data_IF_575496521188
#
_entry.id   IF_575496521188
#
_cell.length_a   1.000
_cell.length_b   1.000
_cell.length_c   1.000
_cell.angle_alpha   90.00
_cell.angle_beta   90.00
_cell.angle_gamma   90.00
#
_symmetry.space_group_name_H-M   'P 1'
#
loop_
_entity.id
_entity.type
_entity.pdbx_description
1 polymer ?
#
# COMPACT_ATOMS: atom_id res chain seq x y z
N UNK A 1 -23.10 31.43 -5.47
CA UNK A 1 -21.48 31.20 -4.26
C UNK A 1 -21.05 30.21 -5.32
N UNK A 2 -19.81 30.29 -5.84
CA UNK A 2 -19.30 29.40 -6.50
C UNK A 2 -18.03 29.00 -5.56
N UNK A 3 -17.95 27.93 -5.29
CA UNK A 3 -16.93 27.08 -4.46
C UNK A 3 -16.47 25.59 -5.41
N UNK A 4 -15.96 25.55 -6.60
CA UNK A 4 -14.91 25.20 -6.81
C UNK A 4 -14.16 23.84 -6.29
N UNK A 5 -14.50 22.54 -6.54
CA UNK A 5 -13.88 20.95 -7.02
C UNK A 5 -13.02 20.94 -8.31
N UNK A 6 -11.95 21.50 -8.24
CA UNK A 6 -10.38 21.63 -8.92
C UNK A 6 -10.15 20.72 -8.64
N UNK A 7 -10.83 18.94 -8.98
CA UNK A 7 -10.16 17.67 -9.37
C UNK A 7 -8.86 17.95 -10.41
N UNK A 8 -7.74 17.89 -9.86
CA UNK A 8 -6.90 17.97 -10.49
C UNK A 8 -6.84 17.02 -11.61
N UNK A 9 -7.28 16.65 -12.36
CA UNK A 9 -7.85 15.74 -13.69
C UNK A 9 -6.17 15.70 -14.56
N UNK A 10 -4.69 16.19 -14.04
CA UNK A 10 -4.13 15.66 -14.34
C UNK A 10 -2.66 14.80 -13.85
N UNK A 11 -3.74 14.38 -11.99
CA UNK A 11 -3.05 13.43 -11.10
C UNK A 11 -2.73 12.45 -11.66
N UNK A 12 -3.85 11.63 -12.39
CA UNK A 12 -5.04 10.45 -12.43
C UNK A 12 -3.44 10.19 -13.87
N UNK A 13 -3.68 10.95 -14.70
CA UNK A 13 -2.83 10.28 -16.13
C UNK A 13 -1.10 10.21 -15.64
N UNK A 14 -0.62 11.13 -14.73
CA UNK A 14 0.91 11.03 -14.23
C UNK A 14 0.54 9.72 -13.08
N UNK A 15 -0.49 9.07 -12.02
CA UNK A 15 -0.16 8.32 -11.76
C UNK A 15 0.04 6.98 -12.06
N UNK A 16 -0.77 6.68 -13.66
CA UNK A 16 -0.28 5.36 -14.32
C UNK A 16 1.21 5.59 -14.80
N UNK A 17 1.44 6.90 -15.27
CA UNK A 17 2.69 6.75 -16.12
C UNK A 17 4.09 7.02 -15.14
N UNK A 18 3.90 6.84 -13.93
CA UNK A 18 4.95 6.50 -13.10
C UNK A 18 5.34 4.90 -12.93
N UNK A 19 4.03 4.02 -12.63
CA UNK A 19 4.12 2.80 -12.90
C UNK A 19 4.49 2.07 -14.23
N UNK A 20 3.83 2.58 -15.45
CA UNK A 20 4.33 2.41 -17.14
C UNK A 20 5.54 2.65 -16.94
N UNK A 21 5.78 3.49 -16.59
CA UNK A 21 8.00 3.96 -16.68
C UNK A 21 8.21 2.55 -15.84
N UNK A 22 8.05 2.32 -14.63
CA UNK A 22 9.02 1.56 -14.02
C UNK A 22 8.49 -0.28 -14.86
N UNK A 23 7.61 -0.36 -15.38
CA UNK A 23 7.72 -1.37 -15.56
C UNK A 23 8.23 -1.42 -16.98
N UNK A 24 8.59 -0.24 -18.17
CA UNK A 24 9.70 -0.32 -18.93
C UNK A 24 10.98 -0.31 -18.41
N UNK A 25 11.24 0.35 -17.36
CA UNK A 25 12.69 0.21 -16.97
C UNK A 25 12.84 -1.62 -16.52
N UNK A 26 11.88 -2.38 -16.08
CA UNK A 26 12.53 -3.06 -15.43
C UNK A 26 12.45 -4.73 -16.83
N UNK A 27 11.64 -4.33 -17.82
CA UNK A 27 11.32 -5.17 -19.28
C UNK A 27 12.74 -4.60 -19.85
N UNK A 28 13.45 -3.77 -20.16
CA UNK A 28 14.25 -2.99 -20.84
C UNK A 28 15.52 -3.33 -20.17
N UNK A 29 15.82 -3.92 -18.59
CA UNK A 29 16.46 -4.18 -17.76
C UNK A 29 16.93 -5.57 -18.05
N UNK A 30 15.55 -6.36 -18.45
CA UNK A 30 15.72 -7.88 -18.27
C UNK A 30 15.19 -8.29 -17.12
N UNK A 31 16.13 -8.19 -16.29
CA UNK A 31 16.05 -8.78 -14.60
C UNK A 31 15.50 -7.89 -13.43
N UNK A 32 15.61 -8.70 -12.06
CA UNK A 32 14.73 -8.05 -11.04
C UNK A 32 16.21 -7.18 -10.67
N UNK A 33 15.46 -5.82 -9.36
CA UNK A 33 16.13 -4.84 -9.57
C UNK A 33 15.98 -4.23 -8.26
N UNK A 34 17.10 -3.23 -7.54
CA UNK A 34 16.14 -3.19 -6.26
C UNK A 34 15.05 -2.05 -6.19
N UNK A 35 14.23 -2.42 -5.07
CA UNK A 35 12.96 -1.18 -5.30
C UNK A 35 13.59 -0.13 -5.45
N UNK A 36 14.70 0.53 -4.44
CA UNK A 36 15.24 1.86 -3.92
C UNK A 36 15.89 2.47 -5.45
N UNK A 37 16.15 1.70 -6.38
CA UNK A 37 16.79 2.45 -8.03
C UNK A 37 15.77 2.24 -8.69
N UNK A 38 14.95 1.41 -8.45
CA UNK A 38 14.09 1.71 -9.53
C UNK A 38 13.06 2.69 -9.23
N UNK A 39 12.55 3.37 -8.00
CA UNK A 39 11.99 4.61 -7.81
C UNK A 39 12.69 5.58 -8.54
N UNK A 40 13.98 5.87 -7.61
CA UNK A 40 15.18 6.66 -8.20
C UNK A 40 14.82 6.60 -9.46
N UNK A 41 15.23 5.35 -10.48
CA UNK A 41 15.05 5.51 -11.97
C UNK A 41 14.29 6.18 -12.40
N UNK A 42 12.70 6.01 -12.09
CA UNK A 42 11.66 6.18 -12.54
C UNK A 42 11.45 8.00 -12.07
N UNK A 43 12.21 8.69 -11.04
CA UNK A 43 11.63 9.84 -10.93
C UNK A 43 12.66 10.95 -11.18
N UNK A 44 14.24 10.32 -12.10
CA UNK A 44 14.74 10.81 -13.02
C UNK A 44 14.47 10.91 -13.98
N UNK A 45 13.30 9.92 -14.78
CA UNK A 45 12.63 10.17 -16.19
C UNK A 45 11.78 11.26 -16.02
N UNK A 46 11.06 10.99 -14.84
CA UNK A 46 9.85 11.62 -14.78
C UNK A 46 10.35 13.25 -14.89
N UNK A 47 11.54 13.73 -14.31
CA UNK A 47 12.07 15.39 -13.70
C UNK A 47 11.53 15.77 -13.06
N UNK A 48 12.06 15.57 -11.67
CA UNK A 48 11.13 16.17 -10.56
C UNK A 48 11.99 18.39 -10.29
N UNK A 49 10.65 18.67 -10.58
CA UNK A 49 11.00 20.12 -10.36
C UNK A 49 9.59 21.07 -9.44
N UNK A 50 8.98 19.94 -9.14
CA UNK A 50 7.56 20.55 -8.92
C UNK A 50 7.24 20.18 -6.78
N UNK A 51 7.65 19.15 -6.90
CA UNK A 51 7.64 17.98 -5.35
C UNK A 51 8.99 17.67 -4.62
N UNK A 52 8.74 17.81 -3.50
CA UNK A 52 9.65 17.76 -2.30
C UNK A 52 9.75 16.21 -2.65
N UNK A 53 11.12 15.59 -2.98
CA UNK A 53 12.03 14.25 -3.36
C UNK A 53 11.16 13.24 -2.58
N UNK A 54 10.99 13.48 -1.04
CA UNK A 54 10.44 12.40 -0.26
C UNK A 54 8.87 12.03 -0.84
N UNK A 55 8.34 13.10 -0.95
CA UNK A 55 7.34 13.02 -1.13
C UNK A 55 6.56 12.20 -2.73
N UNK A 56 7.56 12.73 -3.83
CA UNK A 56 7.93 11.60 -4.96
C UNK A 56 7.94 10.19 -4.52
N UNK A 57 8.60 9.96 -3.74
CA UNK A 57 9.18 8.90 -3.37
C UNK A 57 7.96 8.10 -2.89
N UNK A 58 7.50 8.90 -1.95
CA UNK A 58 6.34 7.68 -1.45
C UNK A 58 4.98 7.60 -2.22
N UNK A 59 4.75 8.69 -3.03
CA UNK A 59 3.95 8.49 -4.45
C UNK A 59 4.49 7.31 -5.04
N UNK A 60 5.08 7.32 -5.65
CA UNK A 60 6.00 6.37 -6.58
C UNK A 60 5.99 5.04 -5.97
N UNK A 61 6.28 4.95 -4.76
CA UNK A 61 6.31 3.35 -3.60
C UNK A 61 4.79 2.43 -3.72
N UNK A 62 3.96 3.81 -3.10
CA UNK A 62 2.54 3.42 -3.18
C UNK A 62 2.00 2.97 -4.56
N UNK A 63 2.26 3.59 -5.53
CA UNK A 63 1.93 3.17 -6.98
C UNK A 63 2.17 1.71 -7.09
N UNK A 64 3.50 1.64 -7.24
CA UNK A 64 3.65 0.61 -7.28
C UNK A 64 3.64 -0.78 -6.58
N UNK A 65 3.09 -0.40 -4.99
CA UNK A 65 3.04 -1.93 -4.18
C UNK A 65 1.52 -2.29 -4.49
N UNK A 66 0.69 -1.32 -5.03
CA UNK A 66 -0.81 -1.31 -5.59
C UNK A 66 -1.03 -2.17 -6.39
N UNK A 67 0.90 -2.49 -8.09
CA UNK A 67 0.01 -2.55 -9.05
C UNK A 67 0.94 -4.32 -8.92
N UNK A 68 -0.23 -5.63 -9.13
CA UNK A 68 -0.28 -6.65 -9.37
C UNK A 68 1.26 -7.10 -10.29
N UNK A 69 1.40 -6.16 -11.38
CA UNK A 69 2.51 -6.58 -12.74
C UNK A 69 3.82 -6.93 -11.78
N UNK A 70 3.85 -6.30 -10.55
CA UNK A 70 4.83 -6.34 -9.80
C UNK A 70 5.40 -7.29 -8.66
N UNK A 71 6.23 -8.32 -8.48
CA UNK A 71 6.75 -8.73 -7.52
C UNK A 71 7.92 -8.68 -6.92
N UNK A 72 8.05 -8.69 -5.37
CA UNK A 72 8.84 -9.48 -5.17
C UNK A 72 9.91 -10.79 -5.16
N UNK A 73 11.05 -10.38 -5.90
CA UNK A 73 11.84 -11.48 -5.80
C UNK A 73 13.05 -11.61 -5.24
N UNK A 74 12.45 -11.25 -3.82
CA UNK A 74 13.44 -11.27 -2.80
C UNK A 74 14.63 -10.58 -2.66
N UNK A 75 15.39 -10.57 -1.06
CA UNK A 75 16.05 -10.00 -0.94
C UNK A 75 16.25 -8.23 -1.08
N UNK A 76 14.76 -7.18 -0.94
CA UNK A 76 14.38 -6.57 -1.65
C UNK A 76 14.31 -5.62 -3.15
N UNK A 77 14.21 -6.97 -4.16
CA UNK A 77 14.73 -6.92 -5.34
C UNK A 77 13.57 -7.13 -6.08
N UNK A 78 12.92 -6.22 -6.87
CA UNK A 78 10.96 -6.30 -7.35
C UNK A 78 11.54 -6.43 -9.36
N UNK A 79 10.95 -7.48 -9.31
CA UNK A 79 10.70 -7.63 -10.75
C UNK A 79 9.38 -7.46 -11.50
N UNK A 80 9.48 -8.05 -12.32
CA UNK A 80 8.01 -8.25 -13.25
C UNK A 80 7.72 -9.92 -13.29
N UNK A 81 6.11 -9.78 -12.94
CA UNK A 81 5.54 -10.79 -12.41
C UNK A 81 5.28 -11.91 -13.94
N UNK A 82 5.30 -11.65 -14.98
CA UNK A 82 5.71 -12.27 -15.95
C UNK A 82 7.12 -13.27 -16.36
N UNK A 83 7.95 -12.94 -15.19
CA UNK A 83 9.29 -13.49 -14.70
C UNK A 83 9.14 -14.58 -14.18
N UNK A 84 7.92 -14.75 -13.17
CA UNK A 84 7.79 -15.63 -12.11
C UNK A 84 6.72 -16.67 -13.03
N UNK A 85 7.35 -18.22 -12.95
CA UNK A 85 6.83 -19.11 -13.76
C UNK A 85 5.62 -19.80 -12.92
N UNK A 86 5.30 -19.59 -11.98
CA UNK A 86 4.29 -19.60 -10.92
C UNK A 86 3.09 -19.11 -11.34
N UNK A 87 3.04 -17.27 -11.71
CA UNK A 87 2.20 -16.78 -12.54
C UNK A 87 2.10 -16.63 -14.12
N UNK A 88 2.66 -17.34 -14.79
CA UNK A 88 2.93 -17.68 -16.34
C UNK A 88 1.96 -18.78 -16.67
N UNK A 89 1.76 -19.62 -15.70
CA UNK A 89 0.99 -20.88 -15.98
C UNK A 89 -0.72 -20.38 -15.27
N UNK A 90 -0.92 -18.91 -15.13
CA UNK A 90 -2.11 -18.64 -14.22
C UNK A 90 -2.71 -17.74 -15.65
N UNK A 91 -1.60 -17.79 -16.89
CA UNK A 91 -2.22 -16.38 -17.72
C UNK A 91 -2.50 -17.60 -18.98
N UNK A 92 -2.49 -18.72 -19.08
CA UNK A 92 -2.76 -19.59 -20.34
C UNK A 92 -4.75 -19.35 -20.55
N UNK A 93 -4.99 -19.52 -21.53
CA UNK A 93 -5.97 -19.37 -22.09
C UNK A 93 -7.01 -20.92 -21.71
N UNK A 94 -8.25 -20.40 -20.75
CA UNK A 94 -9.09 -21.80 -20.17
C UNK A 94 -9.14 -23.10 -21.11
N UNK A 95 -8.22 -23.54 -22.07
CA UNK A 95 -8.22 -24.59 -22.84
C UNK A 95 -7.29 -25.54 -22.32
N UNK A 96 -7.85 -27.06 -22.39
CA UNK A 96 -6.86 -28.29 -21.55
C UNK A 96 -5.99 -28.00 -20.49
N UNK A 97 -6.80 -28.32 -19.04
CA UNK A 97 -6.56 -29.54 -18.47
C UNK A 97 -5.19 -29.76 -17.48
N UNK A 98 -5.25 -29.49 -16.60
CA UNK A 98 -4.45 -30.11 -15.33
C UNK A 98 -5.35 -29.71 -14.02
N UNK A 99 -6.26 -30.48 -13.38
CA UNK A 99 -6.78 -29.96 -12.23
C UNK A 99 -5.79 -30.19 -10.80
N UNK A 100 -5.57 -29.26 -10.46
CA UNK A 100 -4.71 -29.64 -9.49
C UNK A 100 -5.71 -29.54 -7.96
N UNK A 101 -6.28 -30.05 -7.28
CA UNK A 101 -7.35 -30.33 -6.16
C UNK A 101 -7.25 -28.74 -5.65
N UNK A 102 -8.14 -28.12 -5.68
CA UNK A 102 -9.26 -26.95 -5.19
C UNK A 102 -8.60 -26.78 -3.75
N UNK A 103 -8.71 -28.30 -2.88
CA UNK A 103 -8.44 -28.40 -1.55
C UNK A 103 -7.08 -27.52 -0.83
N UNK A 104 -6.13 -28.29 -1.42
CA UNK A 104 -4.88 -27.61 -1.42
C UNK A 104 -4.81 -26.26 -0.53
N UNK A 105 -4.99 -25.91 -1.66
CA UNK A 105 -5.07 -24.18 -1.02
C UNK A 105 -6.11 -23.63 -0.07
N UNK A 106 -7.09 -24.02 -0.01
CA UNK A 106 -8.25 -23.92 0.78
C UNK A 106 -7.42 -23.99 2.39
N UNK A 107 -7.05 -25.23 2.57
CA UNK A 107 -6.39 -25.99 3.78
C UNK A 107 -5.72 -25.68 4.23
N UNK A 108 -4.42 -24.89 3.56
CA UNK A 108 -3.49 -23.94 3.59
C UNK A 108 -3.61 -22.44 4.33
N UNK A 109 -5.24 -21.63 3.42
CA UNK A 109 -5.86 -20.69 4.18
C UNK A 109 -6.37 -20.97 5.50
N UNK A 110 -7.46 -21.87 5.48
CA UNK A 110 -7.88 -22.41 6.52
C UNK A 110 -6.52 -22.58 7.89
N UNK A 111 -6.13 -23.14 7.83
CA UNK A 111 -4.89 -23.80 8.82
C UNK A 111 -4.25 -22.16 9.55
N UNK A 112 -4.03 -21.17 8.15
CA UNK A 112 -3.01 -20.00 8.72
C UNK A 112 -4.21 -18.87 9.97
N UNK A 113 -5.63 -19.10 9.15
CA UNK A 113 -6.43 -18.58 10.11
C UNK A 113 -6.82 -18.98 11.49
N UNK A 114 -6.54 -20.57 11.49
CA UNK A 114 -6.92 -21.02 13.15
C UNK A 114 -5.42 -21.12 13.95
N UNK A 115 -4.22 -20.12 12.97
CA UNK A 115 -2.94 -20.49 14.02
C UNK A 115 -3.31 -18.99 14.76
N UNK A 116 -3.94 -18.02 14.01
CA UNK A 116 -4.23 -16.66 15.21
C UNK A 116 -5.11 -16.13 15.68
N UNK A 117 -6.13 -17.30 15.12
CA UNK A 117 -7.52 -17.14 17.08
C UNK A 117 -6.83 -17.64 17.79
N UNK A 118 -5.67 -18.72 17.67
CA UNK A 118 -5.36 -19.06 19.09
C UNK A 118 -4.27 -18.43 19.76
N UNK A 119 -3.34 -17.84 19.37
CA UNK A 119 -2.81 -16.79 19.82
C UNK A 119 -3.59 -15.36 20.18
N UNK A 120 -4.96 -15.30 20.40
CA UNK A 120 -5.66 -14.48 20.94
C UNK A 120 -6.60 -14.63 21.87
N UNK A 121 -6.09 -15.68 22.84
CA UNK A 121 -7.19 -16.63 24.01
C UNK A 121 -6.96 -15.55 24.50
N UNK A 122 -6.77 -14.79 24.90
CA UNK A 122 -6.87 -13.70 26.25
C UNK A 122 -7.11 -14.27 27.93
N UNK A 123 -6.38 -14.57 28.91
CA UNK A 123 -6.55 -15.35 30.02
C UNK A 123 -7.80 -14.15 30.98
N UNK A 124 -8.25 -14.98 31.61
CA UNK A 124 -9.68 -14.27 31.86
C UNK A 124 -9.56 -13.38 32.76
N UNK A 125 -8.15 -13.64 33.61
CA UNK A 125 -7.61 -12.52 34.56
C UNK A 125 -7.17 -11.15 34.50
N UNK A 126 -6.94 -10.52 32.89
CA UNK A 126 -7.02 -9.50 32.63
C UNK A 126 -8.36 -8.66 32.65
N UNK A 127 -9.47 -9.15 32.31
CA UNK A 127 -10.66 -8.15 32.87
C UNK A 127 -11.24 -7.46 33.91
N UNK A 128 -10.33 -7.53 34.71
CA UNK A 128 -10.93 -7.34 36.32
C UNK A 128 -9.95 -6.03 36.86
N UNK A 129 -9.48 -5.42 36.32
CA UNK A 129 -8.45 -4.30 36.61
C UNK A 129 -8.90 -2.80 36.05
N UNK A 130 -9.82 -2.15 35.02
CA UNK A 130 -10.09 -1.21 34.57
C UNK A 130 -11.45 -1.06 34.91
N UNK A 131 -11.92 -0.58 36.43
CA UNK A 131 -13.13 0.23 36.92
C UNK A 131 -12.37 0.93 37.75
N UNK A 132 -13.31 2.42 37.46
CA UNK A 132 -13.21 3.29 38.22
C UNK A 132 -11.78 4.64 38.49
N UNK A 133 -11.93 5.39 37.27
CA UNK A 133 -11.07 6.62 37.33
C UNK A 133 -11.74 7.50 36.50
N UNK A 134 -13.22 7.40 36.30
CA UNK A 134 -13.96 8.45 34.93
C UNK A 134 -14.56 9.35 36.43
N UNK A 135 -13.61 10.18 36.88
CA UNK A 135 -14.38 11.50 37.91
C UNK A 135 -13.33 12.45 38.25
N UNK A 136 -13.63 13.59 37.77
CA UNK A 136 -13.09 14.86 38.09
C UNK A 136 -11.95 15.46 37.88
N UNK A 137 -11.62 16.16 36.10
CA UNK A 137 -11.11 17.47 36.28
C UNK A 137 -11.29 18.38 35.18
N UNK A 138 -12.13 19.85 35.87
CA UNK A 138 -12.30 21.43 35.13
C UNK A 138 -13.01 21.55 34.26
N UNK A 139 -14.08 21.98 34.84
CA UNK A 139 -14.78 22.61 33.81
C UNK A 139 -14.73 23.69 34.91
N UNK A 140 -13.60 24.73 33.69
CA UNK A 140 -13.90 26.30 34.41
C UNK A 140 -12.62 27.24 33.65
N UNK A 141 -13.03 27.51 32.16
CA UNK A 141 -12.34 29.03 32.00
C UNK A 141 -13.52 29.69 30.94
N UNK A 142 -14.00 30.88 32.25
CA UNK A 142 -14.70 32.01 31.44
C UNK A 142 -13.14 33.20 31.21
N UNK A 143 -13.33 33.38 29.97
CA UNK A 143 -12.74 34.87 29.38
C UNK A 143 -13.73 34.92 28.23
N UNK A 144 -15.23 35.68 29.00
CA UNK A 144 -15.29 37.03 28.11
C UNK A 144 -15.00 37.91 28.80
N UNK A 145 -13.96 38.74 27.87
CA UNK A 145 -13.35 39.69 27.66
C UNK A 145 -13.55 40.25 26.58
N UNK A 146 -15.11 41.34 26.85
CA UNK A 146 -15.19 42.74 26.25
C UNK A 146 -14.02 43.35 25.42
N UNK A 147 -13.98 44.23 24.65
CA UNK A 147 -13.39 45.28 24.12
C UNK A 147 -14.22 45.56 22.72
N UNK A 148 -15.21 46.39 22.44
CA UNK A 148 -15.51 47.52 21.53
C UNK A 148 -13.83 48.10 21.43
N UNK A 149 -13.66 48.64 19.87
CA UNK A 149 -13.42 50.33 19.59
C UNK A 149 -13.46 49.70 18.16
N UNK A 150 -14.48 50.90 17.64
CA UNK A 150 -14.45 51.86 16.75
C UNK A 150 -13.89 51.45 14.89
#
# INVERSE_FOLDING_TARGET
MANNSYHDKNKDKDQNDEVNLAYQLLKEAGHSMYFRDLITKVLSIKGGLVRSQAQAMAEVHTQINMDSRFVHAGKGMWGLAEWSPQRAASREPEEAGAAIPDNASALRREKLLAAIQQEYEMPAEAAASYETEASELNEEEDLEDEEEND
#
